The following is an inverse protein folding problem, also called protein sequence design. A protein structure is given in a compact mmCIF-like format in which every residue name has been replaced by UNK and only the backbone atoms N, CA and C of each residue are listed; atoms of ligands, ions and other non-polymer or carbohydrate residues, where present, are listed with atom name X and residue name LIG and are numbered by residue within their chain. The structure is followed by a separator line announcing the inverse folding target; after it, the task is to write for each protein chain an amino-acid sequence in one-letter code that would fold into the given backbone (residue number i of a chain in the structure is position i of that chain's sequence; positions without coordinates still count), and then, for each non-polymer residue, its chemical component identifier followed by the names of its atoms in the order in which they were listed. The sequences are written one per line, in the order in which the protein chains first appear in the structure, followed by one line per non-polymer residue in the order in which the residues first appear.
data_IF_686024685900
#
_entry.id   IF_686024685900
#
_cell.length_a   1.000
_cell.length_b   1.000
_cell.length_c   1.000
_cell.angle_alpha   90.00
_cell.angle_beta   90.00
_cell.angle_gamma   90.00
#
_symmetry.space_group_name_H-M   'P 1'
#
loop_
_entity.id
_entity.type
_entity.pdbx_description
1 polymer ?
#
# COMPACT_ATOMS: atom_id res chain seq x y z
N UNK A 1 19.38 3.07 2.73
CA UNK A 1 18.42 3.45 1.37
C UNK A 1 17.90 4.65 2.30
N UNK A 2 17.28 5.43 1.88
CA UNK A 2 16.57 6.63 2.33
C UNK A 2 15.58 6.44 3.40
N UNK A 3 15.02 6.75 4.21
CA UNK A 3 13.38 6.78 4.92
C UNK A 3 12.40 6.31 3.90
N UNK A 4 12.40 7.77 2.93
CA UNK A 4 11.74 7.37 1.67
C UNK A 4 11.50 6.22 0.94
N UNK A 5 12.90 6.07 0.23
CA UNK A 5 12.73 5.15 -0.13
C UNK A 5 12.24 3.42 0.28
N UNK A 6 12.80 3.40 1.27
CA UNK A 6 12.04 2.22 1.97
C UNK A 6 10.41 1.80 2.12
N UNK A 7 9.98 3.11 2.77
CA UNK A 7 8.71 3.88 2.19
C UNK A 7 7.81 3.21 1.49
N UNK A 8 8.57 3.67 -0.03
CA UNK A 8 7.85 3.81 -1.17
C UNK A 8 8.25 2.19 -1.50
N UNK A 9 8.84 1.28 -1.49
CA UNK A 9 8.86 0.39 -1.58
C UNK A 9 8.04 -0.31 -0.72
N UNK A 10 7.89 -0.69 0.66
CA UNK A 10 6.29 -0.90 1.35
C UNK A 10 5.27 -0.69 0.80
N UNK A 11 4.59 0.74 0.64
CA UNK A 11 3.31 1.22 -0.22
C UNK A 11 3.11 0.16 -1.47
N UNK A 12 4.50 0.41 -2.42
CA UNK A 12 4.31 -0.27 -3.70
C UNK A 12 4.10 -1.89 -4.00
N UNK A 13 4.92 -2.58 -2.66
CA UNK A 13 4.22 -3.95 -2.39
C UNK A 13 3.21 -4.06 -2.11
N UNK A 14 2.70 -3.28 -1.21
CA UNK A 14 1.12 -3.56 -0.84
C UNK A 14 0.07 -3.45 -1.72
N UNK A 15 0.46 -1.67 -3.02
CA UNK A 15 -0.44 -1.65 -3.71
C UNK A 15 0.03 -3.01 -4.70
N UNK A 16 0.73 -3.47 -4.79
CA UNK A 16 0.45 -4.91 -5.93
C UNK A 16 -0.49 -5.70 -5.22
N UNK A 17 -0.33 -5.94 -4.04
CA UNK A 17 -1.37 -6.87 -3.30
C UNK A 17 -2.70 -6.40 -3.16
N UNK A 18 -2.80 -5.04 -3.36
CA UNK A 18 -4.21 -4.42 -2.79
C UNK A 18 -4.84 -4.95 -4.74
N UNK A 19 -3.96 -4.38 -5.70
CA UNK A 19 -4.78 -4.45 -6.94
C UNK A 19 -4.97 -6.23 -7.54
N UNK A 20 -3.83 -6.72 -6.87
CA UNK A 20 -4.31 -7.81 -7.58
C UNK A 20 -5.62 -8.67 -6.99
N UNK A 21 -5.80 -8.47 -5.65
CA UNK A 21 -6.59 -9.15 -4.81
C UNK A 21 -8.00 -8.47 -5.14
N UNK A 22 -8.12 -6.40 -5.46
CA UNK A 22 -9.50 -6.14 -5.93
C UNK A 22 -10.05 -6.50 -7.52
N UNK A 23 -8.81 -6.73 -8.07
CA UNK A 23 -9.33 -7.62 -9.19
C UNK A 23 -10.12 -9.02 -9.52
N UNK A 24 -9.08 -9.70 -8.40
CA UNK A 24 -9.98 -11.37 -8.06
C UNK A 24 -10.87 -11.03 -7.47
N UNK A 25 -11.74 -10.40 -6.77
CA UNK A 25 -12.53 -9.63 -6.35
C UNK A 25 -13.82 -9.21 -7.37
N UNK A 26 -13.23 -8.56 -7.83
CA UNK A 26 -14.48 -7.79 -9.03
C UNK A 26 -14.60 -8.82 -10.06
N UNK A 27 -13.53 -9.55 -10.43
CA UNK A 27 -14.36 -10.30 -11.52
C UNK A 27 -15.13 -11.96 -11.20
N UNK A 28 -14.68 -12.49 -9.75
CA UNK A 28 -14.82 -13.66 -9.66
C UNK A 28 -15.64 -13.29 -8.58
N UNK A 29 -16.10 -12.24 -7.82
CA UNK A 29 -16.99 -12.34 -6.52
C UNK A 29 -15.95 -12.76 -5.44
N UNK A 30 -14.42 -13.38 -5.43
CA UNK A 30 -14.04 -13.80 -4.12
C UNK A 30 -13.94 -13.30 -2.83
N UNK A 31 -14.50 -13.77 -1.97
CA UNK A 31 -14.79 -12.83 -0.81
C UNK A 31 -13.60 -12.67 0.21
N UNK A 32 -12.58 -13.65 0.17
CA UNK A 32 -11.64 -13.55 0.55
C UNK A 32 -10.49 -12.69 -0.01
N UNK A 33 -10.21 -12.68 -1.21
CA UNK A 33 -9.42 -11.61 -1.99
C UNK A 33 -10.30 -10.28 -1.63
N UNK A 34 -11.32 -9.94 -2.02
CA UNK A 34 -11.92 -8.40 -1.11
C UNK A 34 -11.39 -8.32 0.43
N UNK A 35 -11.35 -9.40 1.21
CA UNK A 35 -10.92 -8.99 2.76
C UNK A 35 -9.75 -8.18 2.29
N UNK A 36 -8.68 -9.12 2.02
CA UNK A 36 -7.20 -8.93 1.32
C UNK A 36 -6.80 -7.66 0.54
N UNK A 37 -7.48 -7.43 -0.04
CA UNK A 37 -7.84 -6.00 -0.82
C UNK A 37 -7.81 -5.32 0.81
N UNK A 38 -8.83 -5.04 1.57
CA UNK A 38 -9.04 -4.37 2.17
C UNK A 38 -8.41 -3.46 2.96
N UNK A 39 -7.61 -5.47 3.72
CA UNK A 39 -6.50 -5.43 4.75
C UNK A 39 -5.09 -4.43 4.10
N UNK A 40 -5.01 -4.70 2.49
CA UNK A 40 -3.51 -3.82 1.78
C UNK A 40 -4.04 -2.60 1.90
N UNK A 41 -5.03 -1.99 1.23
CA UNK A 41 -5.63 -0.54 1.23
C UNK A 41 -5.56 -0.22 3.18
N UNK A 42 -5.97 -0.35 3.63
CA UNK A 42 -5.38 -0.22 5.52
C UNK A 42 -3.99 0.09 6.14
N UNK A 43 -3.14 -0.90 5.37
CA UNK A 43 -1.50 -0.72 5.34
C UNK A 43 -0.82 0.29 4.71
N UNK A 44 -1.33 0.80 3.66
CA UNK A 44 -0.96 2.04 2.94
C UNK A 44 -1.28 3.08 3.72
N UNK A 45 -2.66 3.00 3.97
CA UNK A 45 -3.28 4.20 4.62
C UNK A 45 -2.03 4.62 5.59
N UNK A 46 -1.58 3.50 6.82
CA UNK A 46 -0.91 4.01 7.80
C UNK A 46 0.34 4.59 7.49
N UNK A 47 0.85 4.03 6.30
CA UNK A 47 2.48 4.74 5.82
C UNK A 47 2.17 5.91 4.88
N UNK A 48 1.15 6.29 4.22
CA UNK A 48 1.48 7.83 3.60
C UNK A 48 1.62 8.61 4.48
N UNK A 49 1.10 9.02 5.62
CA UNK A 49 1.37 10.31 6.53
C UNK A 49 2.76 10.28 7.01
N UNK A 50 3.78 8.80 6.82
CA UNK A 50 5.31 9.19 7.54
C UNK A 50 6.30 9.09 6.05
N UNK A 51 5.54 8.33 5.23
CA UNK A 51 6.38 8.65 3.57
C UNK A 51 6.25 10.58 3.46
N UNK A 52 5.14 11.16 3.37
CA UNK A 52 5.05 12.38 3.31
C UNK A 52 6.05 13.02 4.52
N UNK A 53 5.88 12.95 5.68
CA UNK A 53 6.74 13.50 6.71
C UNK A 53 8.58 13.69 6.26
N UNK A 54 8.77 11.95 5.78
CA UNK A 54 10.17 11.53 5.35
C UNK A 54 10.87 12.64 3.92
N UNK A 55 9.59 12.81 3.11
CA UNK A 55 10.07 13.27 2.17
C UNK A 55 10.08 14.70 2.15
N UNK A 56 9.66 15.28 2.89
CA UNK A 56 9.43 16.73 3.19
C UNK A 56 10.70 16.77 3.99
N UNK A 57 11.00 16.16 5.23
CA UNK A 57 12.47 16.43 5.99
C UNK A 57 13.89 15.82 5.00
N UNK A 58 13.28 15.15 4.58
CA UNK A 58 15.01 14.96 3.13
C UNK A 58 14.50 16.46 2.14
N UNK A 59 13.66 16.67 1.70
CA UNK A 59 14.17 18.36 1.25
C UNK A 59 14.35 19.22 1.68
N UNK A 60 14.48 19.24 3.18
CA UNK A 60 15.31 20.58 3.92
C UNK A 60 16.84 20.40 3.88
#
# INVERSE_FOLDING_TARGET
MSKTTDLYSSMSELWSEFDENHNRFAEKGNKAAGTRARKAAGEIKKLVTDYRKASVAESK
#
